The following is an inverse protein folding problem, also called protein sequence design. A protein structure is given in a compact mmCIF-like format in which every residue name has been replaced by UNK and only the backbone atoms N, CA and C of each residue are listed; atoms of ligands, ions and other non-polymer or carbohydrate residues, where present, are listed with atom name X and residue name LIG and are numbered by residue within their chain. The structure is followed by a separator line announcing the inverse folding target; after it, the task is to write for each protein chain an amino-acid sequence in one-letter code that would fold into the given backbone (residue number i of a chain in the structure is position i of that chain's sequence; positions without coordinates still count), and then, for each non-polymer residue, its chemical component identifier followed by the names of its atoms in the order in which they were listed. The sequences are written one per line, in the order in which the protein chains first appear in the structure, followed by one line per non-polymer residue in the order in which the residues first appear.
data_IF_059227004461
#
_entry.id   IF_059227004461
#
_cell.length_a   1.000
_cell.length_b   1.000
_cell.length_c   1.000
_cell.angle_alpha   90.00
_cell.angle_beta   90.00
_cell.angle_gamma   90.00
#
_symmetry.space_group_name_H-M   'P 1'
#
loop_
_entity.id
_entity.type
_entity.pdbx_description
1 polymer ?
#
# COMPACT_ATOMS: atom_id res chain seq x y z
N UNK A 1 -16.34 1.68 7.20
CA UNK A 1 -15.26 2.29 6.44
C UNK A 1 -14.31 3.23 6.40
N UNK A 2 -13.34 2.63 5.50
CA UNK A 2 -11.85 3.74 5.92
C UNK A 2 -11.56 4.81 4.54
N UNK A 3 -11.12 5.74 4.66
CA UNK A 3 -10.44 6.67 3.82
C UNK A 3 -9.14 7.11 4.05
N UNK A 4 -8.63 6.99 3.20
CA UNK A 4 -7.03 7.27 2.63
C UNK A 4 -6.92 8.60 2.90
N UNK A 5 -5.69 9.25 3.35
CA UNK A 5 -5.40 10.56 2.99
C UNK A 5 -3.76 10.69 2.45
N UNK A 6 -3.93 11.09 1.32
CA UNK A 6 -3.37 11.16 -0.22
C UNK A 6 -2.31 12.59 0.21
N UNK A 7 -1.49 12.83 1.45
CA UNK A 7 -0.60 13.56 1.86
C UNK A 7 0.54 13.39 1.35
N UNK A 8 1.18 14.94 1.06
CA UNK A 8 2.53 14.91 0.84
C UNK A 8 3.44 15.24 1.98
N UNK A 9 4.60 15.10 2.10
CA UNK A 9 5.30 15.30 3.49
C UNK A 9 5.04 16.52 4.19
N UNK A 10 4.98 17.59 3.86
CA UNK A 10 5.28 18.23 4.52
C UNK A 10 3.48 19.01 4.29
N UNK A 11 2.35 18.38 4.07
CA UNK A 11 1.02 18.97 4.30
C UNK A 11 0.93 18.93 5.46
N UNK A 12 -0.56 19.57 5.97
CA UNK A 12 -1.13 19.72 7.00
C UNK A 12 -1.79 18.38 7.41
N UNK A 13 -1.38 17.55 8.78
CA UNK A 13 -2.22 16.30 8.84
C UNK A 13 -3.92 16.31 9.29
N UNK A 14 -4.21 17.79 9.85
CA UNK A 14 -5.15 18.14 10.07
C UNK A 14 -5.59 17.80 11.87
N UNK A 15 -4.27 17.57 12.09
CA UNK A 15 -4.37 17.80 14.12
C UNK A 15 -3.02 16.28 14.22
N UNK A 16 -2.59 16.03 15.67
CA UNK A 16 -1.50 15.47 16.35
C UNK A 16 -2.09 14.42 15.82
N UNK A 17 -0.82 13.37 15.51
CA UNK A 17 -0.33 12.47 15.07
C UNK A 17 0.39 11.57 16.45
N UNK A 18 -0.37 10.85 17.06
CA UNK A 18 0.48 10.49 18.57
C UNK A 18 0.97 8.78 18.54
N UNK A 19 1.07 8.41 17.04
CA UNK A 19 1.60 7.29 16.86
C UNK A 19 1.92 7.01 15.12
N UNK A 20 2.70 7.04 14.62
CA UNK A 20 3.30 6.63 13.13
C UNK A 20 4.38 5.89 12.65
N UNK A 21 4.04 5.35 11.19
CA UNK A 21 5.14 4.80 10.77
C UNK A 21 6.93 5.37 10.82
N UNK A 22 6.66 6.72 10.02
CA UNK A 22 7.79 7.54 9.28
C UNK A 22 7.80 8.82 10.19
N UNK A 23 8.53 9.83 9.71
CA UNK A 23 8.68 11.12 10.18
C UNK A 23 8.90 12.20 9.28
N UNK A 24 8.87 13.37 8.93
CA UNK A 24 8.89 14.45 8.34
C UNK A 24 9.83 15.74 9.43
N UNK A 25 11.07 15.93 9.05
CA UNK A 25 11.13 17.09 9.75
C UNK A 25 11.00 16.56 11.54
N UNK A 26 11.05 15.65 11.85
CA UNK A 26 10.93 15.01 13.32
C UNK A 26 9.56 14.92 14.14
N UNK A 27 8.45 15.67 12.81
CA UNK A 27 7.01 14.92 13.31
C UNK A 27 7.12 13.84 12.46
N UNK A 28 5.88 13.12 12.90
CA UNK A 28 5.01 12.15 12.23
C UNK A 28 4.77 12.34 10.95
N UNK A 29 5.27 11.41 9.56
CA UNK A 29 4.23 12.19 8.12
C UNK A 29 3.07 12.21 8.22
N UNK A 30 2.24 13.12 7.33
CA UNK A 30 1.01 13.18 7.63
C UNK A 30 0.38 12.85 7.35
N UNK A 31 0.68 11.50 6.37
CA UNK A 31 -0.57 10.68 5.35
C UNK A 31 -1.03 8.99 6.54
N UNK A 32 -1.92 8.61 6.05
CA UNK A 32 -2.70 7.39 7.06
C UNK A 32 -3.70 6.95 6.72
N UNK A 33 -5.01 6.42 7.58
CA UNK A 33 -6.18 6.50 7.03
C UNK A 33 -7.02 7.31 8.51
N UNK A 34 -8.09 7.16 8.00
CA UNK A 34 -9.17 7.49 9.19
C UNK A 34 -10.39 6.30 9.00
N UNK A 35 -10.53 5.67 10.03
CA UNK A 35 -11.94 4.90 10.33
C UNK A 35 -12.75 5.58 10.10
N UNK A 36 -14.32 5.25 10.01
CA UNK A 36 -15.23 6.03 9.50
C UNK A 36 -16.85 4.43 10.05
N UNK A 37 -17.22 4.65 11.11
CA UNK A 37 -17.92 3.74 11.99
C UNK A 37 -19.66 4.44 11.53
N UNK A 38 -20.42 3.80 10.80
CA UNK A 38 -21.28 4.39 10.72
C UNK A 38 -22.92 3.68 10.64
N UNK A 39 -24.08 4.37 11.32
CA UNK A 39 -25.05 3.48 11.53
C UNK A 39 -25.53 3.65 9.90
N UNK A 40 -25.58 2.38 10.01
CA UNK A 40 -26.44 1.82 8.68
C UNK A 40 -27.97 2.06 8.43
N UNK A 41 -28.10 1.75 9.06
CA UNK A 41 -29.99 2.37 9.29
C UNK A 41 -30.15 3.68 8.92
N UNK A 42 -29.53 4.58 9.81
CA UNK A 42 -29.51 6.07 9.97
C UNK A 42 -28.66 6.77 8.90
N UNK A 43 -28.11 5.84 8.38
CA UNK A 43 -26.65 6.84 7.79
C UNK A 43 -25.98 7.93 7.92
N UNK A 44 -25.84 7.98 9.70
CA UNK A 44 -25.20 8.57 10.46
C UNK A 44 -23.41 8.12 10.52
N UNK A 45 -22.85 9.00 10.90
CA UNK A 45 -21.63 9.14 11.68
C UNK A 45 -21.51 8.39 13.05
N UNK A 46 -21.31 7.31 13.73
CA UNK A 46 -21.08 7.55 15.10
C UNK A 46 -19.67 7.36 15.53
N UNK A 47 -18.77 7.52 14.75
CA UNK A 47 -17.50 7.52 15.46
C UNK A 47 -16.45 8.01 14.11
N UNK A 48 -15.35 8.57 14.22
CA UNK A 48 -14.51 8.64 13.47
C UNK A 48 -12.93 8.59 14.02
N UNK A 49 -11.76 8.10 13.48
CA UNK A 49 -10.62 8.48 14.22
C UNK A 49 -9.86 7.71 13.22
N UNK A 50 -8.31 8.43 13.38
CA UNK A 50 -7.15 8.23 12.46
C UNK A 50 -7.15 6.71 12.98
N UNK A 51 -6.78 5.77 11.95
CA UNK A 51 -6.71 4.65 12.40
C UNK A 51 -5.28 4.20 12.11
N UNK A 52 -4.44 4.89 10.54
CA UNK A 52 -2.71 4.96 10.11
C UNK A 52 -2.61 6.06 10.87
N UNK A 53 -1.05 6.59 10.58
CA UNK A 53 0.04 7.39 10.16
C UNK A 53 1.12 7.40 10.31
N UNK A 54 1.57 8.70 10.14
CA UNK A 54 2.99 8.58 9.41
C UNK A 54 3.78 8.20 8.12
N UNK A 55 2.73 7.85 7.39
CA UNK A 55 2.84 7.15 5.67
C UNK A 55 2.70 9.09 5.18
N UNK A 56 3.04 8.28 3.95
CA UNK A 56 2.86 9.45 3.08
C UNK A 56 2.31 9.21 1.37
N UNK A 57 1.39 9.93 0.65
CA UNK A 57 0.36 9.45 -0.70
C UNK A 57 -0.11 8.03 -0.48
N UNK A 58 -1.06 7.96 0.64
CA UNK A 58 -1.74 7.19 0.64
C UNK A 58 -3.33 6.93 -0.18
N UNK A 59 -2.57 6.51 -1.66
CA UNK A 59 -3.90 7.08 -2.57
C UNK A 59 -5.15 5.55 -2.63
N UNK A 60 -4.61 4.49 -2.94
CA UNK A 60 -6.06 3.41 -2.94
C UNK A 60 -5.47 2.86 -1.56
N UNK A 61 -5.74 1.86 -2.35
CA UNK A 61 -5.70 0.44 -1.74
C UNK A 61 -7.14 -1.05 -2.15
N UNK A 62 -7.38 -1.88 -0.95
CA UNK A 62 -8.08 -2.55 -1.29
C UNK A 62 -8.28 -3.76 0.36
N UNK A 63 -9.89 -4.00 0.36
CA UNK A 63 -10.79 -4.93 1.51
C UNK A 63 -9.87 -5.80 0.92
N UNK A 64 -9.70 -6.83 2.01
CA UNK A 64 -9.50 -8.13 2.38
C UNK A 64 -10.69 -9.17 2.91
N UNK A 65 -10.74 -10.44 2.65
CA UNK A 65 -11.56 -11.05 2.67
C UNK A 65 -11.97 -10.99 4.33
N UNK A 66 -10.47 -10.78 5.12
CA UNK A 66 -10.64 -11.57 6.78
C UNK A 66 -10.65 -9.74 7.25
N UNK A 67 -11.28 -8.75 6.77
CA UNK A 67 -11.77 -7.79 7.68
C UNK A 67 -10.73 -6.14 7.82
N UNK A 68 -10.07 -6.29 6.94
CA UNK A 68 -9.18 -5.09 7.09
C UNK A 68 -9.24 -4.83 5.64
N UNK A 69 -8.08 -3.32 5.53
CA UNK A 69 -8.19 -2.13 4.70
C UNK A 69 -6.63 -2.22 4.08
N UNK A 70 -5.63 -2.52 3.05
CA UNK A 70 -5.04 -2.16 2.59
C UNK A 70 -4.36 -0.98 2.22
N UNK A 71 -3.55 -0.03 2.63
CA UNK A 71 -3.82 1.05 2.70
C UNK A 71 -2.20 0.87 1.77
N UNK A 72 -2.20 1.90 0.58
CA UNK A 72 -1.14 1.90 -0.57
C UNK A 72 -0.44 3.10 -0.72
N UNK A 73 0.91 3.18 -0.45
CA UNK A 73 1.95 4.39 -0.11
C UNK A 73 2.18 4.77 -1.72
N UNK A 74 1.59 5.59 -2.69
CA UNK A 74 2.10 5.99 -4.02
C UNK A 74 3.55 6.49 -4.00
N UNK A 75 4.36 6.10 -3.37
CA UNK A 75 5.41 7.50 -3.19
C UNK A 75 6.72 6.52 -2.49
N UNK A 76 7.37 5.52 -3.11
CA UNK A 76 8.97 4.77 -2.86
C UNK A 76 9.82 5.85 -2.63
N UNK A 77 9.71 6.90 -1.62
CA UNK A 77 10.78 7.77 -1.88
C UNK A 77 11.21 8.03 -0.27
N UNK A 78 12.43 8.77 0.15
CA UNK A 78 13.07 8.59 1.74
C UNK A 78 14.66 9.46 2.27
N UNK A 79 15.10 9.06 2.43
CA UNK A 79 15.90 9.79 2.85
C UNK A 79 17.07 9.84 1.91
N UNK A 80 17.15 11.17 1.31
CA UNK A 80 18.70 11.57 0.10
C UNK A 80 18.03 10.83 -1.02
N UNK A 81 16.86 10.62 -1.28
CA UNK A 81 15.80 10.61 -2.65
C UNK A 81 15.09 11.73 -3.22
N UNK A 82 15.00 11.72 -4.62
CA UNK A 82 14.23 12.74 -4.92
C UNK A 82 12.64 12.83 -4.18
N UNK A 83 12.50 13.61 -3.57
CA UNK A 83 11.22 14.03 -3.37
C UNK A 83 11.14 13.61 -1.45
N UNK A 84 12.22 13.41 -1.34
CA UNK A 84 12.10 12.45 0.29
C UNK A 84 12.90 12.94 1.36
N UNK A 85 13.40 14.47 1.06
CA UNK A 85 13.67 15.76 2.11
C UNK A 85 13.10 15.50 3.28
N UNK A 86 13.45 15.56 4.08
CA UNK A 86 13.41 15.85 5.48
C UNK A 86 12.71 14.29 6.51
N UNK A 87 12.59 13.04 5.19
CA UNK A 87 11.98 12.07 5.69
C UNK A 87 13.34 11.11 6.31
N UNK A 88 12.84 10.50 7.58
CA UNK A 88 13.80 9.88 8.19
C UNK A 88 13.60 8.49 7.85
N UNK A 89 12.74 7.74 7.26
CA UNK A 89 13.32 6.27 6.79
C UNK A 89 12.79 6.53 5.39
N UNK A 90 12.14 5.40 4.61
CA UNK A 90 11.91 4.97 3.16
C UNK A 90 10.34 4.56 3.32
N UNK A 91 9.54 5.24 2.24
CA UNK A 91 8.08 5.15 1.95
C UNK A 91 8.04 4.46 0.69
N UNK A 92 6.63 4.28 0.37
CA UNK A 92 6.18 3.17 -0.85
C UNK A 92 6.16 1.90 -0.58
N UNK A 93 5.19 1.64 0.76
CA UNK A 93 5.17 0.83 1.45
C UNK A 93 3.29 0.50 1.47
N UNK A 94 2.73 -0.94 1.06
CA UNK A 94 1.28 -1.53 1.70
C UNK A 94 1.36 -1.53 3.35
N UNK A 95 0.64 -0.78 4.17
CA UNK A 95 0.05 -0.89 5.72
C UNK A 95 -1.40 -1.88 5.48
N UNK A 96 -1.30 -2.79 6.44
CA UNK A 96 -3.07 -3.65 6.79
C UNK A 96 -3.57 -2.94 7.72
N UNK A 97 -5.02 -2.37 7.63
CA UNK A 97 -5.33 -1.45 8.75
C UNK A 97 -6.61 -2.07 8.87
N UNK A 98 -6.54 -2.86 10.32
CA UNK A 98 -8.01 -3.99 10.86
C UNK A 98 -9.22 -3.07 10.48
N UNK A 99 -10.39 -3.36 10.34
CA UNK A 99 -11.94 -2.38 10.42
C UNK A 99 -12.46 -2.47 11.41
N UNK A 100 -12.30 -3.31 12.69
CA UNK A 100 -12.58 -3.33 13.83
C UNK A 100 -11.79 -2.79 14.80
N UNK A 101 -10.41 -1.89 14.14
CA UNK A 101 -9.27 -0.83 14.99
C UNK A 101 -10.19 -0.26 15.53
N UNK A 102 -9.96 0.51 17.15
CA UNK A 102 -10.54 1.35 17.42
C UNK A 102 -9.65 2.47 18.01
N UNK A 103 -8.75 2.97 17.22
CA UNK A 103 -7.33 3.83 17.21
C UNK A 103 -6.24 3.67 16.19
N UNK A 104 -5.03 4.29 17.00
CA UNK A 104 -4.43 4.11 15.86
C UNK A 104 -3.59 2.85 15.81
N UNK A 105 -3.59 2.23 14.96
CA UNK A 105 -2.74 0.61 14.66
C UNK A 105 -1.14 0.87 15.05
N UNK A 106 -0.91 -0.39 14.98
CA UNK A 106 0.68 -0.25 14.75
C UNK A 106 0.77 -0.52 13.15
N UNK A 107 1.50 0.68 12.86
CA UNK A 107 2.18 1.01 11.35
C UNK A 107 3.12 0.21 11.10
N UNK A 108 2.71 -1.04 10.51
CA UNK A 108 4.18 -2.08 10.52
C UNK A 108 3.99 -2.51 8.23
N UNK A 109 5.15 -2.02 8.08
CA UNK A 109 5.06 -2.43 6.59
C UNK A 109 5.21 -3.95 6.11
N UNK A 110 4.25 -3.77 5.20
CA UNK A 110 4.23 -5.14 4.54
C UNK A 110 5.48 -5.12 3.05
N UNK A 111 6.33 -5.27 3.65
CA UNK A 111 7.35 -5.07 3.04
C UNK A 111 7.24 -6.27 1.83
N UNK A 112 7.33 -7.74 2.43
CA UNK A 112 7.39 -8.51 1.01
C UNK A 112 6.77 -8.27 0.12
N UNK A 113 5.81 -7.34 -0.27
CA UNK A 113 5.13 -6.90 -1.08
C UNK A 113 5.99 -5.72 -1.86
N UNK A 114 7.00 -4.96 -1.53
CA UNK A 114 8.03 -4.63 -2.38
C UNK A 114 7.49 -3.27 -2.42
N UNK A 115 8.50 -2.28 -3.06
CA UNK A 115 8.30 -1.22 -2.58
C UNK A 115 8.46 -0.58 -3.87
N UNK A 116 7.36 0.50 -4.22
CA UNK A 116 7.08 0.85 -5.19
C UNK A 116 5.78 1.67 -5.22
N UNK A 117 5.44 2.53 -6.55
CA UNK A 117 4.63 3.58 -6.67
C UNK A 117 2.88 2.65 -6.74
N UNK A 118 2.62 1.97 -5.08
CA UNK A 118 1.44 1.36 -5.23
C UNK A 118 -0.11 2.00 -4.80
N UNK A 119 -0.60 1.76 -5.93
CA UNK A 119 -2.19 2.58 -6.31
C UNK A 119 -3.09 1.44 -5.89
N UNK A 120 -3.48 0.83 -5.89
CA UNK A 120 -4.37 -0.31 -5.29
C UNK A 120 -3.85 -1.95 -4.77
N UNK A 121 -4.56 -2.55 -4.19
CA UNK A 121 -4.38 -3.70 -3.98
C UNK A 121 -6.47 -4.84 -3.78
N UNK A 122 -5.86 -5.86 -4.43
CA UNK A 122 -6.97 -6.53 -4.68
C UNK A 122 -7.11 -8.00 -4.14
N UNK A 123 -7.63 -8.64 -3.54
CA UNK A 123 -7.32 -9.95 -3.03
C UNK A 123 -8.52 -10.60 -2.93
N UNK A 124 -8.09 -12.18 -3.88
CA UNK A 124 -8.66 -13.49 -4.48
C UNK A 124 -9.28 -13.76 -2.94
N UNK A 125 -10.39 -13.65 -2.79
CA UNK A 125 -10.97 -14.13 -1.39
C UNK A 125 -10.18 -16.01 -1.51
N UNK A 126 -10.31 -17.06 -2.15
CA UNK A 126 -10.08 -18.24 -2.53
C UNK A 126 -8.85 -18.42 -2.12
N UNK A 127 -7.74 -17.91 -2.39
CA UNK A 127 -6.21 -18.14 -2.12
C UNK A 127 -5.65 -17.48 -1.11
N UNK A 128 -6.36 -15.61 -0.86
CA UNK A 128 -6.14 -14.72 0.35
C UNK A 128 -4.12 -14.39 -1.09
N UNK A 129 -4.17 -14.74 -2.14
CA UNK A 129 -3.37 -13.73 -3.31
C UNK A 129 -3.81 -12.24 -3.28
N UNK A 130 -2.53 -11.30 -3.32
CA UNK A 130 -2.71 -9.60 -3.42
C UNK A 130 -2.38 -9.46 -4.69
N UNK A 131 -2.85 -8.66 -5.60
CA UNK A 131 -2.79 -8.12 -6.79
C UNK A 131 -2.63 -6.85 -6.57
N UNK A 132 -1.69 -6.21 -7.14
CA UNK A 132 -1.53 -5.24 -6.76
C UNK A 132 -0.78 -4.09 -8.41
N UNK A 133 -1.70 -3.02 -8.12
CA UNK A 133 -1.17 -1.95 -9.46
C UNK A 133 -0.01 -1.04 -8.48
N UNK A 134 1.02 -0.30 -9.83
CA UNK A 134 1.68 0.38 -10.03
C UNK A 134 1.22 1.12 -10.85
N UNK A 135 1.22 2.60 -10.42
CA UNK A 135 0.97 3.97 -11.06
C UNK A 135 2.51 4.56 -12.02
N UNK A 136 2.30 4.02 -12.93
CA UNK A 136 3.53 4.19 -13.59
C UNK A 136 2.98 4.37 -15.07
N UNK A 137 3.84 4.94 -15.71
CA UNK A 137 3.81 4.82 -17.17
C UNK A 137 4.42 3.63 -17.86
N UNK A 138 5.38 3.13 -17.32
CA UNK A 138 5.98 1.84 -17.27
C UNK A 138 5.65 0.44 -16.61
N UNK A 139 4.78 0.53 -15.43
CA UNK A 139 3.92 0.28 -14.24
C UNK A 139 3.30 -1.20 -14.29
N UNK A 140 3.42 -2.38 -13.81
CA UNK A 140 3.70 -3.34 -13.87
C UNK A 140 2.86 -3.88 -12.74
N UNK A 141 1.65 -5.04 -13.34
CA UNK A 141 0.77 -5.89 -12.73
C UNK A 141 1.15 -6.54 -11.46
N UNK A 142 1.79 -6.80 -10.50
CA UNK A 142 2.07 -7.90 -9.51
C UNK A 142 1.10 -8.74 -9.03
N UNK A 143 1.75 -9.89 -8.23
CA UNK A 143 0.96 -10.51 -7.70
C UNK A 143 1.86 -11.33 -6.38
N UNK A 144 1.03 -11.20 -5.11
CA UNK A 144 1.97 -11.26 -4.13
C UNK A 144 1.06 -12.81 -3.13
N UNK A 145 2.07 -13.79 -3.31
CA UNK A 145 1.31 -14.92 -2.21
C UNK A 145 1.66 -15.24 -1.16
N UNK A 146 0.85 -14.93 0.05
CA UNK A 146 1.13 -14.97 1.37
C UNK A 146 1.53 -16.32 1.20
N UNK A 147 2.63 -16.29 2.66
CA UNK A 147 3.12 -17.61 3.16
C UNK A 147 2.09 -18.21 3.63
N UNK A 148 0.76 -17.71 4.32
CA UNK A 148 -0.12 -18.08 5.30
C UNK A 148 -1.21 -16.91 5.16
N UNK A 149 -2.40 -17.48 4.50
CA UNK A 149 -3.60 -16.82 3.99
C UNK A 149 -4.17 -16.26 5.26
N UNK A 150 -4.46 -15.03 5.18
CA UNK A 150 -4.73 -14.10 6.15
C UNK A 150 -3.72 -13.42 7.07
N UNK A 151 -2.46 -13.55 6.90
CA UNK A 151 -1.45 -13.08 8.00
C UNK A 151 -0.10 -12.38 6.82
N UNK A 152 -0.37 -11.22 6.01
CA UNK A 152 0.58 -10.52 5.47
C UNK A 152 1.69 -10.40 5.73
N UNK A 153 1.90 -10.08 7.10
CA UNK A 153 3.20 -9.61 7.51
C UNK A 153 4.17 -10.82 8.04
N UNK A 154 3.93 -11.83 8.00
CA UNK A 154 4.18 -13.43 7.19
C UNK A 154 5.31 -13.66 6.47
N UNK A 155 5.15 -12.78 5.57
CA UNK A 155 5.75 -12.31 4.24
C UNK A 155 4.86 -13.51 3.09
N UNK A 156 5.77 -13.41 2.12
CA UNK A 156 5.10 -14.32 1.26
C UNK A 156 6.15 -14.13 -0.53
N UNK A 157 5.78 -14.55 -1.32
CA UNK A 157 6.26 -14.47 -2.90
C UNK A 157 5.90 -13.74 -3.57
N UNK A 158 6.63 -12.23 -3.82
CA UNK A 158 6.09 -10.98 -4.51
C UNK A 158 6.48 -11.40 -6.51
N UNK A 159 5.81 -11.04 -7.16
CA UNK A 159 5.69 -11.46 -8.99
C UNK A 159 5.54 -10.79 -9.87
N UNK A 160 6.04 -10.22 -10.54
CA UNK A 160 5.84 -9.83 -11.38
C UNK A 160 4.91 -10.15 -13.06
N UNK A 161 3.95 -9.78 -13.85
CA UNK A 161 3.27 -10.15 -14.37
C UNK A 161 3.80 -9.94 -16.00
N UNK A 162 4.40 -11.15 -16.55
CA UNK A 162 4.94 -10.96 -18.04
C UNK A 162 3.88 -11.50 -19.52
N UNK A 163 3.95 -11.03 -20.11
CA UNK A 163 2.77 -11.57 -21.47
C UNK A 163 3.85 -12.32 -22.70
N UNK A 164 3.76 -13.44 -22.66
CA UNK A 164 4.95 -14.17 -23.51
C UNK A 164 4.78 -13.89 -25.26
N UNK A 165 5.98 -13.17 -25.16
CA UNK A 165 6.22 -12.39 -26.47
C UNK A 165 5.63 -10.97 -26.92
N UNK A 166 5.52 -10.64 -25.80
CA UNK A 166 4.85 -8.77 -25.72
C UNK A 166 5.88 -8.20 -24.57
N UNK A 167 7.00 -7.19 -25.08
CA UNK A 167 8.13 -6.84 -24.30
C UNK A 167 7.49 -5.24 -23.62
N UNK A 168 6.62 -4.80 -24.26
CA UNK A 168 6.00 -3.50 -24.03
C UNK A 168 4.17 -3.94 -24.09
N UNK A 169 3.51 -3.65 -23.37
CA UNK A 169 2.12 -3.51 -23.27
C UNK A 169 0.95 -2.75 -23.30
N UNK A 170 2.11 -1.27 -23.76
CA UNK A 170 1.59 -0.43 -24.06
C UNK A 170 1.39 0.02 -25.37
N UNK A 171 1.76 -1.02 -26.14
CA UNK A 171 1.44 -1.07 -27.60
C UNK A 171 0.23 -1.79 -28.10
N UNK A 172 -0.88 -1.42 -27.96
CA UNK A 172 -2.28 -1.84 -28.28
C UNK A 172 -2.43 -2.33 -29.75
N UNK A 173 -1.10 -2.08 -30.58
CA UNK A 173 -1.33 -2.60 -32.10
C UNK A 173 -1.66 -4.54 -32.30
N UNK A 174 -1.24 -4.93 -30.98
CA UNK A 174 -0.75 -6.30 -31.13
C UNK A 174 -2.13 -7.31 -30.19
N UNK A 175 -2.88 -7.98 -30.71
CA UNK A 175 -4.17 -8.35 -30.28
C UNK A 175 -4.31 -9.59 -29.53
N UNK A 176 -2.92 -10.42 -29.84
CA UNK A 176 -3.19 -11.75 -29.59
C UNK A 176 -2.11 -11.79 -27.98
N UNK A 177 -2.86 -11.42 -26.97
CA UNK A 177 -2.84 -12.35 -25.59
C UNK A 177 -2.71 -13.85 -25.81
N UNK A 178 -1.52 -14.38 -26.09
CA UNK A 178 -1.65 -16.36 -25.94
C UNK A 178 -1.21 -16.35 -24.51
N UNK A 179 -0.50 -15.64 -23.78
CA UNK A 179 -0.09 -16.49 -22.33
C UNK A 179 -0.05 -15.33 -21.63
N UNK A 180 0.04 -15.80 -20.29
CA UNK A 180 0.25 -15.05 -18.89
C UNK A 180 1.24 -15.86 -18.19
N UNK A 181 2.48 -15.10 -18.24
CA UNK A 181 3.44 -15.88 -16.69
C UNK A 181 3.85 -14.57 -15.76
N UNK A 182 3.90 -14.91 -14.13
CA UNK A 182 4.46 -14.24 -13.46
C UNK A 182 6.24 -14.68 -13.06
N UNK A 183 7.09 -13.99 -13.07
CA UNK A 183 8.08 -13.94 -13.04
C UNK A 183 8.46 -13.67 -11.66
N UNK A 184 9.42 -14.24 -11.33
CA UNK A 184 10.05 -14.40 -9.46
C UNK A 184 11.18 -12.77 -9.67
N UNK A 185 10.43 -12.03 -8.66
CA UNK A 185 11.07 -10.72 -8.33
C UNK A 185 12.38 -11.26 -7.29
N UNK A 186 13.23 -11.43 -7.16
CA UNK A 186 14.30 -11.45 -6.38
C UNK A 186 14.42 -9.75 -5.80
N UNK A 187 13.54 -9.51 -4.47
CA UNK A 187 13.84 -7.89 -4.23
C UNK A 187 15.19 -8.00 -4.02
N UNK A 188 15.87 -6.78 -4.13
CA UNK A 188 17.42 -6.78 -3.91
C UNK A 188 17.51 -6.36 -2.79
N UNK A 189 18.04 -7.41 -2.06
CA UNK A 189 18.33 -7.09 -0.60
C UNK A 189 18.98 -6.07 -0.16
N UNK A 190 18.38 -4.94 0.06
CA UNK A 190 19.17 -2.82 0.46
C UNK A 190 19.91 -3.82 1.54
N UNK A 191 20.96 -4.05 1.66
CA UNK A 191 21.73 -4.30 3.39
C UNK A 191 21.89 -2.47 3.44
N UNK A 192 20.83 -1.91 3.92
CA UNK A 192 21.48 -0.95 5.14
C UNK A 192 23.06 -1.14 5.42
N UNK A 193 23.84 -0.06 4.69
CA UNK A 193 25.24 -0.07 5.47
C UNK A 193 24.70 1.26 6.32
#
# INVERSE_FOLDING_TARGET
MIRNHELLPGDDSGGKIAQGFGTHNGKFAPGGTTNIVLDAQALRVKRQFRSLGGTIRNCSGGVTPWGSWLSCEEAPTGPGQQYGEGLAVNHGWVFEVPADAVGLVNPEPLRAMGRFNHEAACVDPATGTVYLTEDRDDGVLYRFTPKINGQLLAGGKLQAMSIDGIADTRNWSETSIRSVSYTHLTLPTIYSV
#
